data_IF_516220076251
#
_entry.id   IF_516220076251
#
_cell.length_a   1.000
_cell.length_b   1.000
_cell.length_c   1.000
_cell.angle_alpha   90.00
_cell.angle_beta   90.00
_cell.angle_gamma   90.00
#
_symmetry.space_group_name_H-M   'P 1'
#
loop_
_entity.id
_entity.type
_entity.pdbx_description
1 polymer ?
#
# COMPACT_ATOMS: atom_id res chain seq x y z
N UNK A 1 -21.31 -26.01 7.84
CA UNK A 1 -20.34 -25.29 7.30
C UNK A 1 -20.48 -23.72 7.54
N UNK A 2 -19.54 -23.37 8.44
CA UNK A 2 -19.86 -21.62 9.08
C UNK A 2 -18.73 -21.03 7.94
N UNK A 3 -18.98 -20.75 6.81
CA UNK A 3 -18.54 -19.55 6.34
C UNK A 3 -17.68 -18.23 7.05
N UNK A 4 -17.28 -18.26 7.61
CA UNK A 4 -16.55 -17.66 8.45
C UNK A 4 -15.66 -16.33 7.27
N UNK A 5 -17.06 -14.93 7.69
CA UNK A 5 -16.41 -13.62 6.91
C UNK A 5 -15.24 -13.14 6.91
N UNK A 6 -13.99 -14.03 6.06
CA UNK A 6 -12.95 -13.34 5.81
C UNK A 6 -13.07 -11.78 5.84
N UNK A 7 -12.54 -11.27 6.70
CA UNK A 7 -12.52 -10.03 6.31
C UNK A 7 -11.36 -9.54 4.87
N UNK A 8 -11.68 -8.59 4.01
CA UNK A 8 -11.08 -8.45 2.74
C UNK A 8 -9.40 -8.15 3.07
N UNK A 9 -9.37 -6.97 4.03
CA UNK A 9 -8.37 -7.04 3.97
C UNK A 9 -6.91 -8.34 4.61
N UNK A 10 -7.51 -9.56 4.93
CA UNK A 10 -6.77 -10.64 5.60
C UNK A 10 -6.52 -11.45 4.28
N UNK A 11 -7.60 -11.54 3.51
CA UNK A 11 -7.67 -12.07 1.71
C UNK A 11 -6.47 -11.39 0.77
N UNK A 12 -6.36 -10.17 0.79
CA UNK A 12 -5.42 -9.53 0.33
C UNK A 12 -4.06 -9.60 0.32
N UNK A 13 -3.73 -9.59 2.02
CA UNK A 13 -2.82 -9.92 3.03
C UNK A 13 -2.14 -11.06 2.65
N UNK A 14 -3.17 -12.65 2.38
CA UNK A 14 -2.68 -13.93 1.99
C UNK A 14 -2.09 -14.11 0.62
N UNK A 15 -3.43 -13.79 -0.13
CA UNK A 15 -2.87 -13.38 -1.86
C UNK A 15 -1.87 -12.38 -2.05
N UNK A 16 -1.11 -12.07 -1.16
CA UNK A 16 0.14 -11.36 -1.32
C UNK A 16 -0.21 -9.80 -2.06
N UNK A 17 -1.18 -9.21 -2.51
CA UNK A 17 -2.21 -8.21 -3.57
C UNK A 17 -2.51 -7.26 -2.87
N UNK A 18 -2.57 -6.96 -1.64
CA UNK A 18 -2.88 -6.03 -0.86
C UNK A 18 -1.93 -4.68 -1.24
N UNK A 19 -0.49 -4.99 -1.64
CA UNK A 19 0.52 -3.83 -2.16
C UNK A 19 -0.02 -3.01 -3.03
N UNK A 20 -0.03 -4.59 -4.45
CA UNK A 20 -0.18 -4.08 -5.91
C UNK A 20 -1.79 -3.51 -5.77
N UNK A 21 -2.88 -3.89 -4.71
CA UNK A 21 -3.67 -3.00 -5.12
C UNK A 21 -4.05 -1.72 -4.43
N UNK A 22 -3.20 -1.41 -3.40
CA UNK A 22 -3.25 -0.06 -2.55
C UNK A 22 -2.36 0.73 -3.83
N UNK A 23 -1.33 0.39 -4.46
CA UNK A 23 -0.40 1.12 -5.35
C UNK A 23 -1.62 1.39 -6.71
N UNK A 24 -2.22 0.39 -7.13
CA UNK A 24 -3.24 1.24 -8.00
C UNK A 24 -3.96 2.23 -7.59
N UNK A 25 -4.78 1.87 -6.51
CA UNK A 25 -5.82 3.09 -5.36
C UNK A 25 -5.15 4.46 -5.46
N UNK A 26 -3.98 4.23 -5.30
CA UNK A 26 -2.96 5.73 -5.01
C UNK A 26 -2.79 6.23 -6.21
N UNK A 27 -2.43 5.78 -7.51
CA UNK A 27 -1.75 6.02 -8.37
C UNK A 27 -3.55 6.61 -9.38
N UNK A 28 -4.42 5.82 -9.53
CA UNK A 28 -5.98 6.34 -9.90
C UNK A 28 -6.06 7.30 -9.17
N UNK A 29 -6.25 7.51 -7.88
CA UNK A 29 -7.14 8.48 -7.33
C UNK A 29 -6.35 9.97 -7.31
N UNK A 30 -4.74 9.62 -7.77
CA UNK A 30 -3.77 10.88 -7.88
C UNK A 30 -3.89 11.58 -9.32
N UNK A 31 -4.40 10.66 -10.46
CA UNK A 31 -4.76 11.16 -12.13
C UNK A 31 -5.82 11.51 -12.01
N UNK A 32 -6.84 10.94 -11.20
CA UNK A 32 -7.84 11.21 -11.11
C UNK A 32 -8.42 12.87 -10.67
N UNK A 33 -7.65 13.40 -9.43
CA UNK A 33 -6.98 14.74 -8.88
C UNK A 33 -6.96 15.64 -10.01
N UNK A 34 -5.79 15.37 -10.76
CA UNK A 34 -5.13 15.83 -11.65
C UNK A 34 -6.18 16.19 -13.18
N UNK A 35 -7.15 14.69 -13.27
CA UNK A 35 -8.01 14.98 -14.31
C UNK A 35 -9.14 16.17 -14.16
N UNK A 36 -9.67 16.17 -12.69
CA UNK A 36 -10.71 16.79 -12.06
C UNK A 36 -10.16 18.60 -12.05
N UNK A 37 -9.26 18.92 -11.35
CA UNK A 37 -8.65 20.16 -11.49
C UNK A 37 -8.57 20.70 -12.64
N UNK A 38 -8.12 19.84 -13.40
CA UNK A 38 -8.14 20.35 -14.93
C UNK A 38 -8.96 20.42 -15.79
N UNK A 39 -9.96 19.63 -15.66
CA UNK A 39 -11.40 19.45 -16.44
C UNK A 39 -12.01 20.42 -16.44
N UNK A 40 -12.20 21.13 -17.15
CA UNK A 40 -13.70 22.44 -17.66
C UNK A 40 -14.74 21.43 -16.48
N UNK A 41 -15.33 20.68 -17.35
CA UNK A 41 -16.38 20.17 -17.01
C UNK A 41 -16.51 19.56 -15.74
N UNK A 42 -15.38 19.75 -15.05
CA UNK A 42 -15.79 19.50 -13.45
C UNK A 42 -15.69 20.57 -12.67
N UNK A 43 -16.27 21.81 -13.04
CA UNK A 43 -16.39 22.79 -12.02
C UNK A 43 -16.82 22.58 -10.99
N UNK A 44 -18.10 22.28 -10.92
CA UNK A 44 -18.94 22.13 -10.02
C UNK A 44 -18.85 21.25 -8.58
N UNK A 45 -17.27 20.06 -9.07
CA UNK A 45 -16.99 19.19 -8.26
C UNK A 45 -15.61 19.41 -7.78
N UNK A 46 -15.16 20.30 -9.06
CA UNK A 46 -14.20 21.29 -8.13
C UNK A 46 -14.00 22.23 -6.53
N UNK A 47 -15.39 23.08 -7.19
CA UNK A 47 -15.90 24.28 -6.13
C UNK A 47 -16.27 23.35 -4.83
N UNK A 48 -16.64 21.80 -5.26
CA UNK A 48 -17.34 21.03 -3.89
C UNK A 48 -15.62 20.46 -2.90
N UNK A 49 -14.87 20.46 -4.38
CA UNK A 49 -13.25 19.52 -3.29
C UNK A 49 -12.71 20.87 -2.45
N UNK A 50 -13.00 21.85 -3.33
CA UNK A 50 -11.85 23.20 -2.15
C UNK A 50 -13.09 23.93 -1.37
N UNK A 51 -14.12 23.41 -0.76
CA UNK A 51 -15.39 23.88 0.01
C UNK A 51 -15.54 25.02 -0.14
N UNK A 52 -15.76 25.54 -1.31
CA UNK A 52 -16.59 26.67 -1.39
C UNK A 52 -17.77 26.95 -1.52
N UNK A 53 -18.48 25.58 -1.49
CA UNK A 53 -19.92 25.94 -1.33
C UNK A 53 -20.36 26.32 0.56
N UNK A 54 -21.40 27.43 0.57
CA UNK A 54 -21.64 27.93 1.61
C UNK A 54 -22.82 26.91 2.63
N UNK A 55 -22.43 26.23 3.69
CA UNK A 55 -23.18 25.39 4.28
C UNK A 55 -22.70 24.71 5.13
N UNK A 56 -22.51 24.44 6.61
CA UNK A 56 -22.02 23.87 7.02
C UNK A 56 -22.48 21.96 6.77
N UNK A 57 -21.23 21.58 6.30
CA UNK A 57 -22.17 20.13 6.08
C UNK A 57 -21.31 19.39 7.20
N UNK A 58 -22.53 18.29 7.71
CA UNK A 58 -22.10 17.19 9.08
C UNK A 58 -21.25 16.39 8.81
N UNK A 59 -19.71 16.15 8.88
CA UNK A 59 -19.13 15.20 8.94
C UNK A 59 -20.14 13.96 9.09
N UNK A 60 -20.96 12.94 7.97
CA UNK A 60 -21.43 12.03 7.61
C UNK A 60 -20.01 11.10 8.52
N UNK A 61 -20.87 9.59 8.26
CA UNK A 61 -19.76 8.19 8.53
C UNK A 61 -18.89 8.02 7.62
N UNK A 62 -18.13 8.76 7.12
CA UNK A 62 -16.98 8.21 6.17
C UNK A 62 -15.75 7.96 6.73
N UNK A 63 -15.08 6.59 6.92
CA UNK A 63 -14.46 6.51 8.19
C UNK A 63 -13.19 6.74 7.12
N UNK A 64 -12.89 7.39 6.03
CA UNK A 64 -11.86 8.23 5.10
C UNK A 64 -12.61 8.77 4.18
N UNK A 65 -12.07 9.90 4.49
CA UNK A 65 -12.51 11.16 2.82
C UNK A 65 -11.48 10.69 1.69
N UNK A 66 -11.42 10.87 0.54
CA UNK A 66 -10.73 10.96 -0.27
C UNK A 66 -9.74 12.05 -0.20
N UNK A 67 -10.06 12.97 0.44
CA UNK A 67 -8.81 14.26 0.88
C UNK A 67 -8.33 13.98 1.71
N UNK A 68 -8.66 13.23 2.82
CA UNK A 68 -8.09 12.50 3.81
C UNK A 68 -7.03 11.53 3.73
N UNK A 69 -7.19 10.62 2.75
CA UNK A 69 -5.85 9.83 2.00
C UNK A 69 -4.80 10.52 1.46
N UNK A 70 -5.54 11.43 0.60
CA UNK A 70 -4.07 12.27 0.03
C UNK A 70 -3.14 12.89 0.93
N UNK A 71 -3.89 13.80 1.59
CA UNK A 71 -2.82 14.93 2.82
C UNK A 71 -2.47 13.40 3.44
N UNK A 72 -2.67 12.13 3.86
CA UNK A 72 -2.31 11.26 4.85
C UNK A 72 -1.18 10.55 3.88
N UNK A 73 -1.17 10.43 2.46
CA UNK A 73 -0.29 9.92 2.04
C UNK A 73 0.75 10.46 1.32
N UNK A 74 0.49 12.11 1.27
CA UNK A 74 1.71 12.79 0.72
C UNK A 74 2.06 13.71 1.73
N UNK A 75 1.72 13.74 3.00
CA UNK A 75 1.95 15.25 4.48
C UNK A 75 2.29 16.48 3.82
N UNK A 76 0.63 16.20 3.43
CA UNK A 76 0.46 17.81 2.66
C UNK A 76 -0.90 18.60 3.41
N UNK A 77 -1.06 19.52 3.18
CA UNK A 77 -2.53 20.13 3.09
C UNK A 77 -3.22 20.15 2.15
N UNK A 78 -4.52 20.19 2.13
CA UNK A 78 -5.55 20.34 0.95
C UNK A 78 -5.09 21.27 -0.02
N UNK A 79 -4.33 22.29 0.18
CA UNK A 79 -3.84 23.63 -0.58
C UNK A 79 -3.04 23.35 -1.12
N UNK A 80 -1.76 23.03 -0.26
CA UNK A 80 -0.94 22.21 -1.36
C UNK A 80 -0.98 21.14 -2.31
N UNK A 81 -2.47 20.31 -1.97
CA UNK A 81 -2.53 19.59 -2.77
C UNK A 81 -3.13 19.40 -4.17
N UNK A 82 -3.81 21.14 -4.14
CA UNK A 82 -4.56 21.61 -5.06
C UNK A 82 -3.79 22.09 -5.70
N UNK A 83 -2.86 23.24 -5.48
CA UNK A 83 -1.44 24.05 -5.75
C UNK A 83 -0.76 22.99 -6.70
N UNK A 84 -0.39 21.55 -6.27
CA UNK A 84 0.65 20.62 -6.97
C UNK A 84 -0.22 19.88 -8.16
N UNK A 85 -1.41 19.67 -7.76
CA UNK A 85 -2.11 19.07 -8.36
C UNK A 85 -2.25 19.58 -10.01
N UNK A 86 -2.62 21.37 -10.24
CA UNK A 86 -2.56 21.98 -11.10
C UNK A 86 -1.02 21.52 -12.27
N UNK A 87 -0.11 21.28 -11.64
CA UNK A 87 1.44 21.14 -12.68
C UNK A 87 1.55 19.61 -13.02
N UNK A 88 1.06 19.32 -14.08
CA UNK A 88 1.34 18.05 -14.93
C UNK A 88 2.72 17.40 -14.16
N UNK A 89 3.43 17.84 -14.37
CA UNK A 89 4.95 17.70 -14.32
C UNK A 89 5.20 16.94 -12.63
N UNK A 90 4.28 18.04 -11.57
CA UNK A 90 4.54 17.79 -10.02
C UNK A 90 3.56 16.70 -9.93
N UNK A 91 2.50 16.03 -10.57
CA UNK A 91 1.52 15.33 -10.61
C UNK A 91 2.18 13.55 -10.84
N UNK A 92 3.13 13.91 -12.09
CA UNK A 92 3.97 12.80 -12.73
C UNK A 92 5.49 12.59 -11.69
N UNK A 93 6.05 13.18 -10.87
CA UNK A 93 6.76 13.16 -9.75
C UNK A 93 6.33 12.47 -8.84
N UNK A 94 5.08 12.64 -8.40
CA UNK A 94 4.24 11.69 -7.11
C UNK A 94 3.80 11.10 -7.80
N UNK A 95 3.59 9.96 -8.69
CA UNK A 95 2.73 8.57 -9.43
C UNK A 95 4.48 8.26 -9.10
N UNK A 96 5.73 8.59 -10.03
CA UNK A 96 6.97 8.20 -10.26
C UNK A 96 7.29 7.97 -8.00
N UNK A 97 7.52 8.77 -7.47
CA UNK A 97 7.64 8.29 -5.99
C UNK A 97 6.47 7.40 -5.50
N UNK A 98 5.42 7.32 -5.76
CA UNK A 98 4.81 5.66 -5.20
C UNK A 98 5.17 4.94 -6.22
N UNK A 99 5.58 5.03 -7.04
CA UNK A 99 5.87 3.48 -7.64
C UNK A 99 7.69 3.13 -7.17
N UNK A 100 8.09 4.44 -6.69
CA UNK A 100 9.47 4.13 -6.37
C UNK A 100 9.91 3.49 -4.81
N UNK A 101 8.48 3.61 -3.38
CA UNK A 101 8.20 3.49 -2.72
C UNK A 101 8.42 1.77 -2.56
N UNK A 102 7.00 1.37 -3.85
CA UNK A 102 6.69 0.46 -3.38
C UNK A 102 7.72 -0.63 -3.94
N UNK A 103 8.58 -0.70 -5.14
CA UNK A 103 9.62 -1.26 -5.55
C UNK A 103 11.02 -1.41 -4.52
N UNK A 104 10.76 -0.58 -3.66
CA UNK A 104 12.05 -0.27 -2.29
C UNK A 104 10.93 -1.44 -1.65
N UNK A 105 9.66 -1.46 -0.98
CA UNK A 105 9.34 -2.24 -0.45
C UNK A 105 9.17 -3.94 -1.28
N UNK A 106 9.72 -4.34 -2.29
CA UNK A 106 9.63 -5.86 -2.78
C UNK A 106 10.76 -6.29 -2.47
N UNK A 107 11.66 -5.17 -2.60
CA UNK A 107 13.01 -5.84 -3.00
C UNK A 107 13.09 -6.25 -1.37
N UNK A 108 12.65 -5.16 -0.12
CA UNK A 108 12.74 -5.63 1.13
C UNK A 108 12.16 -6.92 1.51
N UNK A 109 10.79 -7.16 0.56
CA UNK A 109 10.07 -8.50 1.20
C UNK A 109 10.64 -9.27 0.26
N UNK A 110 11.55 -9.44 -0.83
CA UNK A 110 12.16 -10.62 -1.80
C UNK A 110 13.41 -10.92 -0.71
N UNK A 111 13.68 -9.86 0.10
CA UNK A 111 15.46 -10.14 1.00
C UNK A 111 14.79 -10.69 1.98
N UNK A 112 13.67 -10.49 3.26
CA UNK A 112 13.28 -11.01 3.86
C UNK A 112 13.02 -12.21 3.59
N UNK A 113 12.45 -12.60 2.73
CA UNK A 113 11.76 -14.37 2.32
C UNK A 113 13.00 -15.05 1.82
N UNK A 114 14.02 -14.57 1.20
CA UNK A 114 15.38 -15.36 0.89
C UNK A 114 16.05 -15.11 2.30
N UNK A 115 16.25 -14.42 3.33
CA UNK A 115 17.18 -14.66 4.57
C UNK A 115 16.02 -16.06 5.29
N UNK A 116 14.68 -15.81 5.23
CA UNK A 116 14.14 -16.83 6.04
C UNK A 116 13.97 -18.25 5.24
N UNK A 117 14.27 -18.59 3.53
CA UNK A 117 14.25 -19.46 3.51
C UNK A 117 15.64 -20.01 3.48
N UNK A 118 16.56 -19.12 3.17
CA UNK A 118 18.45 -19.49 3.61
C UNK A 118 18.52 -19.91 4.95
N UNK A 119 17.50 -19.37 6.37
CA UNK A 119 17.40 -19.46 7.52
C UNK A 119 17.17 -20.79 7.68
N UNK A 120 16.06 -21.58 7.34
CA UNK A 120 15.16 -22.73 7.03
C UNK A 120 15.77 -23.48 6.76
N UNK A 121 16.75 -23.50 5.61
CA UNK A 121 17.50 -24.49 4.55
C UNK A 121 18.68 -24.74 6.21
N UNK A 122 19.49 -23.68 6.57
CA UNK A 122 20.36 -23.96 7.65
C UNK A 122 20.21 -24.75 9.24
N UNK A 123 18.76 -24.48 9.34
CA UNK A 123 17.97 -25.30 10.52
C UNK A 123 17.53 -26.80 9.91
N UNK A 124 17.38 -27.15 8.48
CA UNK A 124 16.86 -28.24 8.22
C UNK A 124 17.72 -29.32 8.24
N UNK A 125 19.07 -27.96 7.66
CA UNK A 125 20.41 -28.99 7.55
C UNK A 125 21.21 -29.42 8.78
N UNK A 126 21.45 -28.11 9.94
CA UNK A 126 21.49 -28.34 11.14
C UNK A 126 21.13 -29.46 11.67
N UNK A 127 19.48 -29.84 12.01
CA UNK A 127 18.81 -30.99 11.89
C UNK A 127 19.00 -32.32 11.50
N UNK A 128 19.28 -32.44 10.29
CA UNK A 128 19.78 -33.33 9.63
C UNK A 128 21.15 -33.93 10.64
N UNK A 129 22.44 -33.17 10.51
CA UNK A 129 23.83 -33.12 10.59
C UNK A 129 23.14 -33.74 12.29
N UNK A 130 22.63 -33.07 13.55
CA UNK A 130 22.90 -33.91 14.62
C UNK A 130 21.74 -34.72 14.68
N UNK A 131 20.38 -34.91 14.12
CA UNK A 131 20.20 -36.34 13.88
C UNK A 131 20.95 -37.55 13.36
N UNK A 132 21.64 -37.12 12.25
CA UNK A 132 22.64 -38.10 12.19
C UNK A 132 24.19 -38.08 13.28
N UNK A 133 24.43 -37.67 13.64
CA UNK A 133 25.39 -38.01 15.09
C UNK A 133 24.52 -38.15 15.80
N UNK A 134 23.35 -38.46 16.61
CA UNK A 134 22.32 -39.14 17.22
C UNK A 134 22.41 -40.31 16.70
N UNK A 135 21.93 -41.10 15.85
CA UNK A 135 21.99 -41.96 15.12
C UNK A 135 23.46 -42.75 15.23
N UNK A 136 24.58 -42.24 14.73
CA UNK A 136 25.81 -42.69 15.01
C UNK A 136 26.13 -42.86 16.42
N UNK A 137 25.64 -42.64 17.49
CA UNK A 137 26.22 -42.59 19.08
C UNK A 137 24.83 -43.72 19.18
N UNK A 138 23.90 -43.90 19.12
CA UNK A 138 22.83 -45.42 19.00
C UNK A 138 23.61 -46.42 18.52
N UNK A 139 24.50 -46.42 17.44
CA UNK A 139 24.95 -47.77 16.70
C UNK A 139 26.27 -48.08 17.53
N UNK A 140 26.63 -47.37 18.57
CA UNK A 140 27.96 -47.84 18.76
C UNK A 140 27.76 -48.14 20.62
N UNK A 141 26.67 -48.24 21.11
CA UNK A 141 26.60 -49.36 22.47
C UNK A 141 26.13 -50.52 22.06
#
# INVERSE_FOLDING_TARGET
MSTKFLTMKYLLRRMNKYKELLRIIKERKVQYLDHVLRGERYELLQIILEDAVQGDRSVGRCQNSWLKDLRRWFDRSSAEIFRAAVSKATIAIWIANLRKEMAKYEVENLRMEFSDTMLNRFITNSNFLTKSFLLMRLLFI
#
